data_IF_323380880394
#
_entry.id   IF_323380880394
#
_cell.length_a   1.000
_cell.length_b   1.000
_cell.length_c   1.000
_cell.angle_alpha   90.00
_cell.angle_beta   90.00
_cell.angle_gamma   90.00
#
_symmetry.space_group_name_H-M   'P 1'
#
loop_
_entity.id
_entity.type
_entity.pdbx_description
1 polymer ?
#
# COMPACT_ATOMS: atom_id res chain seq x y z
N UNK A 1 6.03 38.26 -32.13
CA UNK A 1 4.69 38.08 -30.89
C UNK A 1 5.78 37.97 -29.33
N UNK A 2 5.41 39.21 -28.97
CA UNK A 2 6.68 39.66 -27.60
C UNK A 2 5.34 38.82 -26.33
N UNK A 3 6.12 37.69 -25.86
CA UNK A 3 5.44 36.92 -24.56
C UNK A 3 5.25 37.87 -23.49
N UNK A 4 4.26 38.30 -23.22
CA UNK A 4 4.31 39.24 -21.58
C UNK A 4 4.87 38.66 -20.54
N UNK A 5 5.43 39.19 -19.58
CA UNK A 5 6.86 38.48 -18.72
C UNK A 5 5.48 38.47 -17.36
N UNK A 6 4.60 38.75 -17.41
CA UNK A 6 3.07 38.54 -16.66
C UNK A 6 2.89 37.20 -16.73
N UNK A 7 3.00 36.29 -17.77
CA UNK A 7 2.18 35.19 -18.37
C UNK A 7 3.46 34.14 -18.15
N UNK A 8 5.22 34.65 -18.29
CA UNK A 8 6.21 33.95 -18.49
C UNK A 8 6.40 33.64 -16.96
N UNK A 9 6.14 34.51 -15.85
CA UNK A 9 6.05 34.92 -14.60
C UNK A 9 5.40 32.88 -13.89
N UNK A 10 4.03 33.71 -14.05
CA UNK A 10 2.98 32.92 -14.00
C UNK A 10 3.29 31.29 -14.42
N UNK A 11 3.57 30.97 -15.14
CA UNK A 11 3.52 29.83 -15.96
C UNK A 11 5.08 29.41 -15.06
N UNK A 12 5.79 30.22 -14.91
CA UNK A 12 7.39 29.59 -13.32
C UNK A 12 6.69 29.22 -12.26
N UNK A 13 5.73 30.00 -11.81
CA UNK A 13 5.08 29.64 -10.38
C UNK A 13 4.30 28.53 -10.95
N UNK A 14 3.15 28.08 -11.96
CA UNK A 14 2.66 26.97 -11.94
C UNK A 14 3.38 25.76 -12.08
N UNK A 15 4.42 25.68 -12.88
CA UNK A 15 5.55 25.00 -13.07
C UNK A 15 6.23 24.37 -11.77
N UNK A 16 6.48 25.42 -11.02
CA UNK A 16 6.93 25.64 -9.52
C UNK A 16 6.30 24.42 -9.00
N UNK A 17 4.93 25.25 -8.12
CA UNK A 17 4.35 24.57 -7.55
C UNK A 17 3.90 23.14 -7.83
N UNK A 18 3.72 22.76 -9.34
CA UNK A 18 3.80 21.25 -9.77
C UNK A 18 4.35 20.60 -9.44
N UNK A 19 5.67 21.56 -9.30
CA UNK A 19 6.74 20.42 -8.94
C UNK A 19 7.03 19.70 -7.16
N UNK A 20 6.99 21.19 -6.86
CA UNK A 20 6.66 21.21 -5.06
C UNK A 20 5.62 20.22 -4.58
N UNK A 21 4.69 20.39 -4.86
CA UNK A 21 3.24 19.96 -4.78
C UNK A 21 3.01 18.14 -5.24
N UNK A 22 3.68 18.47 -6.37
CA UNK A 22 3.49 17.02 -7.36
C UNK A 22 2.13 17.11 -8.05
N UNK A 23 1.77 18.17 -8.37
CA UNK A 23 0.24 18.62 -8.60
C UNK A 23 0.19 18.21 -10.63
N UNK A 24 -0.52 17.14 -10.96
CA UNK A 24 -0.46 16.24 -12.05
C UNK A 24 -0.12 15.08 -12.15
N UNK A 25 0.60 14.00 -11.21
CA UNK A 25 0.46 13.14 -10.85
C UNK A 25 -0.47 12.87 -9.40
N UNK A 26 -1.65 12.48 -10.23
CA UNK A 26 -2.49 12.09 -8.98
C UNK A 26 -2.21 10.50 -8.63
N UNK A 27 -1.51 9.64 -9.68
CA UNK A 27 -1.07 8.41 -9.67
C UNK A 27 -0.56 7.53 -8.13
N UNK A 28 -1.58 6.49 -7.77
CA UNK A 28 -1.11 5.86 -6.48
C UNK A 28 -0.62 4.48 -6.78
N UNK A 29 0.10 3.77 -6.41
CA UNK A 29 0.15 2.40 -6.72
C UNK A 29 -0.34 1.94 -5.25
N UNK A 30 -1.10 1.15 -5.83
CA UNK A 30 -1.67 0.02 -4.27
C UNK A 30 -1.24 -1.29 -4.64
N UNK A 31 -0.38 -1.60 -3.50
CA UNK A 31 -0.16 -3.28 -3.31
C UNK A 31 -1.11 -3.40 -2.45
N UNK A 32 -1.44 -5.05 -3.21
CA UNK A 32 -2.20 -6.03 -2.37
C UNK A 32 -1.45 -7.43 -1.93
N UNK A 33 -1.17 -7.62 -0.88
CA UNK A 33 -0.77 -8.70 -0.75
C UNK A 33 -1.88 -10.13 -0.07
N UNK A 34 -2.01 -10.78 -0.85
CA UNK A 34 -3.16 -12.42 -0.79
C UNK A 34 -2.15 -13.53 0.07
N UNK A 35 -2.43 -13.62 1.02
CA UNK A 35 -1.53 -14.63 1.64
C UNK A 35 -2.76 -16.01 2.06
N UNK A 36 -2.30 -16.73 1.55
CA UNK A 36 -3.38 -18.02 1.54
C UNK A 36 -2.28 -19.40 1.96
N UNK A 37 -2.79 -19.39 3.56
CA UNK A 37 -1.92 -20.57 4.12
C UNK A 37 -2.25 -21.86 3.92
N UNK A 38 -1.85 -22.99 4.61
CA UNK A 38 -1.80 -24.30 4.33
C UNK A 38 -2.79 -24.98 4.86
N UNK A 39 -3.13 -26.39 4.40
CA UNK A 39 -4.02 -27.31 5.03
C UNK A 39 -3.92 -26.98 6.35
N UNK A 40 -5.32 -27.15 7.56
CA UNK A 40 -4.98 -27.39 8.87
C UNK A 40 -4.51 -25.75 9.04
N UNK A 41 -4.12 -24.44 8.92
CA UNK A 41 -3.54 -23.47 9.22
C UNK A 41 -4.52 -22.49 9.72
N UNK A 42 -4.95 -21.55 10.65
CA UNK A 42 -5.28 -20.71 10.98
C UNK A 42 -4.66 -19.76 12.00
N UNK A 43 -4.69 -18.33 11.50
CA UNK A 43 -3.30 -17.76 12.31
C UNK A 43 -3.98 -17.17 13.55
N UNK A 44 -5.51 -17.08 13.63
CA UNK A 44 -6.15 -17.02 15.22
C UNK A 44 -5.90 -18.49 16.06
N UNK A 45 -6.12 -19.20 15.10
CA UNK A 45 -6.11 -20.87 16.26
C UNK A 45 -4.49 -21.11 16.40
N UNK A 46 -3.26 -20.75 15.47
CA UNK A 46 -1.94 -21.34 15.50
C UNK A 46 -1.30 -20.26 16.46
N UNK A 47 -1.77 -18.91 16.57
CA UNK A 47 -0.81 -17.50 17.56
C UNK A 47 -0.82 -18.12 19.03
N UNK A 48 -1.80 -18.49 19.57
CA UNK A 48 -1.48 -19.02 21.17
C UNK A 48 -0.54 -19.90 21.32
N UNK A 49 -0.40 -21.33 20.47
CA UNK A 49 0.48 -22.04 20.27
C UNK A 49 1.45 -22.16 20.03
N UNK A 50 2.27 -20.77 19.53
CA UNK A 50 3.16 -20.36 18.46
C UNK A 50 3.68 -21.24 17.60
N UNK A 51 2.37 -21.36 16.75
CA UNK A 51 3.00 -22.37 15.66
C UNK A 51 2.20 -21.85 14.52
N UNK A 52 2.66 -20.66 14.17
CA UNK A 52 2.57 -19.69 13.05
C UNK A 52 3.26 -20.36 11.81
N UNK A 53 2.44 -20.47 10.57
CA UNK A 53 2.86 -20.85 10.01
C UNK A 53 3.74 -20.10 9.06
N UNK A 54 4.84 -19.85 7.57
CA UNK A 54 5.52 -18.83 7.47
C UNK A 54 4.65 -17.99 6.70
N UNK A 55 3.50 -18.46 6.05
CA UNK A 55 2.22 -17.41 5.42
C UNK A 55 1.69 -16.50 6.33
N UNK A 56 1.25 -16.94 7.73
CA UNK A 56 0.87 -16.29 8.88
C UNK A 56 2.35 -15.62 8.76
N UNK A 57 3.25 -15.67 9.21
CA UNK A 57 4.44 -14.71 9.90
C UNK A 57 4.44 -13.64 8.48
N UNK A 58 4.53 -13.68 7.07
CA UNK A 58 4.54 -13.21 6.12
C UNK A 58 3.39 -12.06 5.96
N UNK A 59 2.22 -12.85 6.49
CA UNK A 59 1.48 -11.63 6.46
C UNK A 59 1.28 -10.74 7.81
N UNK A 60 1.85 -11.09 9.15
CA UNK A 60 2.42 -10.50 9.71
C UNK A 60 2.90 -9.12 9.20
N UNK A 61 3.98 -9.66 8.92
CA UNK A 61 5.42 -8.47 8.42
C UNK A 61 5.33 -7.91 7.32
N UNK A 62 3.96 -8.12 6.43
CA UNK A 62 3.45 -7.67 5.62
C UNK A 62 3.22 -5.70 6.01
N UNK A 63 3.51 -4.69 5.36
CA UNK A 63 3.46 -3.39 5.63
C UNK A 63 1.62 -2.87 6.27
N UNK A 64 1.41 -2.06 7.28
CA UNK A 64 0.08 -1.81 7.84
C UNK A 64 0.69 -0.29 6.93
N UNK A 65 -1.09 0.19 7.54
CA UNK A 65 -1.65 1.49 6.76
C UNK A 65 -0.96 2.68 6.70
N UNK A 66 -0.46 1.92 8.38
CA UNK A 66 0.53 3.22 9.04
C UNK A 66 1.82 3.57 7.86
N UNK A 67 2.45 2.74 7.10
CA UNK A 67 3.61 2.99 6.23
C UNK A 67 3.07 3.86 4.94
N UNK A 68 1.83 4.18 4.76
CA UNK A 68 1.56 4.72 2.84
C UNK A 68 1.75 6.12 3.06
N UNK A 69 1.98 6.18 1.54
CA UNK A 69 2.65 7.33 1.71
C UNK A 69 1.74 8.25 1.05
N UNK A 70 2.01 9.22 0.51
CA UNK A 70 1.08 10.09 -0.39
C UNK A 70 0.92 9.49 -2.08
N UNK A 71 2.01 8.71 -2.01
CA UNK A 71 1.74 7.72 -3.45
C UNK A 71 2.22 6.02 -3.50
N UNK A 72 2.24 5.46 -2.57
CA UNK A 72 1.67 4.11 -2.20
C UNK A 72 1.03 3.88 -1.36
N UNK A 73 0.04 2.83 -1.27
CA UNK A 73 -1.14 2.28 -0.39
C UNK A 73 -0.56 1.02 -0.19
N UNK A 74 -0.93 0.09 1.05
CA UNK A 74 -0.58 -1.40 1.49
C UNK A 74 -1.98 -2.11 1.98
N UNK A 75 -2.25 -2.70 1.06
CA UNK A 75 -3.03 -3.58 1.94
C UNK A 75 -3.09 -5.18 1.81
N UNK A 76 -3.44 -5.86 2.53
CA UNK A 76 -3.24 -7.49 2.87
C UNK A 76 -4.29 -8.11 3.00
N UNK A 77 -4.80 -9.32 2.65
CA UNK A 77 -5.27 -10.03 3.23
C UNK A 77 -5.34 -11.63 3.57
N UNK A 78 -5.21 -12.21 4.60
CA UNK A 78 -4.82 -12.92 4.95
C UNK A 78 -6.21 -14.58 4.52
N UNK A 79 -6.38 -15.55 3.85
CA UNK A 79 -7.24 -16.73 3.50
C UNK A 79 -6.50 -17.55 4.75
N UNK A 80 -7.27 -17.88 5.18
CA UNK A 80 -7.26 -19.13 6.28
C UNK A 80 -7.33 -20.53 5.22
N UNK A 81 -5.82 -21.17 6.08
CA UNK A 81 -5.99 -22.74 5.54
C UNK A 81 -7.24 -24.01 5.01
N UNK A 82 -7.13 -24.63 4.13
CA UNK A 82 -8.63 -25.84 4.12
C UNK A 82 -8.90 -26.67 5.25
N UNK A 83 -9.53 -26.67 5.62
CA UNK A 83 -10.01 -27.45 6.53
C UNK A 83 -10.38 -26.84 8.18
N UNK A 84 -10.09 -25.70 8.13
CA UNK A 84 -10.34 -24.83 9.31
C UNK A 84 -11.14 -23.56 9.21
N UNK A 85 -11.83 -23.13 9.92
CA UNK A 85 -13.12 -21.97 9.55
C UNK A 85 -12.60 -21.11 8.65
N UNK A 86 -13.14 -20.43 8.25
CA UNK A 86 -12.98 -18.99 7.51
C UNK A 86 -13.68 -18.28 7.78
N UNK A 87 -13.15 -17.27 8.83
CA UNK A 87 -14.21 -15.86 9.25
C UNK A 87 -13.80 -14.82 8.47
#
# INVERSE_FOLDING_TARGET
MEMDLDAIIAAAHRAQQACDYRLGNCSRILHIGFFFDGVGRNIEQDAPENRLSNIARLYRAYPMPEKNTSTESYQKHYISGLGTPFL
#
